data_IF_663316984762
#
_entry.id   IF_663316984762
#
_cell.length_a   1.000
_cell.length_b   1.000
_cell.length_c   1.000
_cell.angle_alpha   90.00
_cell.angle_beta   90.00
_cell.angle_gamma   90.00
#
_symmetry.space_group_name_H-M   'P 1'
#
loop_
_entity.id
_entity.type
_entity.pdbx_description
1 polymer ?
#
# COMPACT_ATOMS: atom_id res chain seq x y z
N UNK A 1 -3.88 -16.13 20.91
CA UNK A 1 -4.93 -15.69 20.94
C UNK A 1 -6.16 -16.69 20.52
N UNK A 2 -7.51 -16.20 20.87
CA UNK A 2 -8.61 -17.50 20.49
C UNK A 2 -9.26 -16.79 19.18
N UNK A 3 -8.76 -15.68 18.96
CA UNK A 3 -9.19 -14.99 17.39
C UNK A 3 -8.32 -14.15 16.88
N UNK A 4 -8.21 -13.91 15.25
CA UNK A 4 -7.75 -13.09 14.35
C UNK A 4 -8.66 -11.96 14.44
N UNK A 5 -7.81 -10.77 13.59
CA UNK A 5 -8.84 -9.84 13.38
C UNK A 5 -7.74 -8.84 12.07
N UNK A 6 -8.69 -7.88 11.40
CA UNK A 6 -8.11 -7.16 10.18
C UNK A 6 -8.18 -5.92 10.85
N UNK A 7 -7.77 -4.85 11.24
CA UNK A 7 -7.83 -3.79 11.23
C UNK A 7 -7.87 -3.14 10.05
N UNK A 8 -9.14 -2.23 9.66
CA UNK A 8 -9.51 -0.86 8.88
C UNK A 8 -9.28 0.25 9.24
N UNK A 9 -8.32 1.55 8.95
CA UNK A 9 -8.61 2.74 9.79
C UNK A 9 -8.83 3.75 8.67
N UNK A 10 -8.98 4.75 9.03
CA UNK A 10 -8.86 5.94 8.35
C UNK A 10 -10.11 5.56 7.09
N UNK A 11 -11.18 5.41 7.53
CA UNK A 11 -12.11 5.40 6.23
C UNK A 11 -12.64 6.48 5.84
N UNK A 12 -12.71 7.87 6.71
CA UNK A 12 -13.23 8.51 6.38
C UNK A 12 -15.07 8.79 5.96
N UNK A 13 -14.91 9.06 4.31
CA UNK A 13 -16.34 8.79 4.32
C UNK A 13 -16.32 7.49 3.36
N UNK A 14 -15.64 6.14 3.23
CA UNK A 14 -15.61 5.04 3.30
C UNK A 14 -16.51 4.29 4.24
N UNK A 15 -16.94 3.74 3.82
CA UNK A 15 -17.63 2.54 4.86
C UNK A 15 -17.36 0.96 4.77
N UNK A 16 -17.10 -0.14 5.69
CA UNK A 16 -16.63 -1.48 5.40
C UNK A 16 -18.62 -2.35 5.48
N UNK A 17 -18.45 -3.21 5.00
CA UNK A 17 -20.03 -4.23 4.64
C UNK A 17 -19.47 -5.46 4.01
N UNK A 18 -20.55 -6.14 4.05
CA UNK A 18 -20.21 -7.87 3.71
C UNK A 18 -19.04 -8.29 3.92
N UNK A 19 -19.16 -8.54 5.13
CA UNK A 19 -17.75 -9.41 5.71
C UNK A 19 -18.22 -10.49 6.32
N UNK A 20 -17.50 -11.58 5.70
CA UNK A 20 -17.70 -12.65 5.38
C UNK A 20 -16.17 -13.64 5.55
N UNK A 21 -16.34 -14.60 6.65
CA UNK A 21 -15.05 -15.75 6.48
C UNK A 21 -15.43 -16.99 6.08
N UNK A 22 -14.44 -17.87 5.84
CA UNK A 22 -14.90 -19.22 5.71
C UNK A 22 -13.15 -19.83 5.63
N UNK A 23 -13.55 -21.16 5.95
CA UNK A 23 -12.38 -22.07 6.14
C UNK A 23 -12.75 -23.49 5.64
N UNK A 24 -11.49 -24.10 4.30
CA UNK A 24 -11.89 -25.53 3.89
C UNK A 24 -13.34 -25.31 3.43
N UNK A 25 -14.08 -23.95 2.94
CA UNK A 25 -15.60 -24.58 2.70
C UNK A 25 -16.30 -23.82 2.76
N UNK A 26 -16.28 -24.25 4.17
CA UNK A 26 -17.20 -23.76 5.39
C UNK A 26 -17.34 -22.24 5.63
N UNK A 27 -18.26 -21.58 5.89
CA UNK A 27 -18.92 -20.18 6.33
C UNK A 27 -19.24 -20.33 7.16
N UNK A 28 -18.46 -19.21 7.85
CA UNK A 28 -18.69 -18.92 9.20
C UNK A 28 -19.80 -18.07 9.82
N UNK A 29 -20.48 -18.33 10.72
CA UNK A 29 -21.26 -17.80 11.39
C UNK A 29 -21.02 -16.04 11.50
N UNK A 30 -21.77 -14.94 10.43
CA UNK A 30 -21.44 -13.77 10.68
C UNK A 30 -22.39 -13.03 12.06
N UNK A 31 -22.21 -12.65 12.81
CA UNK A 31 -22.34 -11.96 14.36
C UNK A 31 -23.23 -10.13 14.14
N UNK A 32 -22.70 -10.14 12.67
CA UNK A 32 -22.91 -8.49 12.31
C UNK A 32 -21.72 -7.63 13.41
N UNK A 33 -22.29 -6.60 14.01
CA UNK A 33 -21.23 -5.35 14.77
C UNK A 33 -21.50 -5.75 16.29
N UNK A 34 -21.59 -7.12 17.04
CA UNK A 34 -21.59 -8.05 17.91
C UNK A 34 -20.77 -8.64 18.48
N UNK A 35 -19.40 -8.59 18.30
CA UNK A 35 -18.16 -8.84 18.51
C UNK A 35 -17.79 -9.29 19.74
N UNK A 36 -17.58 -10.55 20.29
CA UNK A 36 -17.25 -10.42 21.92
C UNK A 36 -15.65 -10.60 21.56
N UNK A 37 -14.91 -10.32 22.50
CA UNK A 37 -13.60 -10.10 22.35
C UNK A 37 -13.11 -11.26 23.47
N UNK A 38 -13.96 -11.08 24.57
CA UNK A 38 -13.83 -11.95 26.04
C UNK A 38 -14.90 -12.84 26.08
N UNK A 39 -15.02 -13.81 25.20
CA UNK A 39 -15.40 -15.36 24.76
C UNK A 39 -14.42 -16.11 24.40
N UNK A 40 -14.41 -17.34 24.47
CA UNK A 40 -13.14 -18.56 25.15
C UNK A 40 -13.47 -19.01 23.22
N UNK A 41 -11.97 -20.02 22.91
CA UNK A 41 -12.08 -20.38 21.48
C UNK A 41 -13.59 -21.01 21.28
N UNK A 42 -13.84 -21.85 22.00
CA UNK A 42 -14.67 -22.46 21.81
C UNK A 42 -16.35 -21.89 21.29
N UNK A 43 -16.57 -20.81 21.69
CA UNK A 43 -17.69 -19.90 21.87
C UNK A 43 -17.18 -18.85 20.52
N UNK A 44 -16.05 -18.53 20.53
CA UNK A 44 -15.82 -17.95 19.01
C UNK A 44 -16.13 -19.01 17.70
N UNK A 45 -15.24 -20.13 18.03
CA UNK A 45 -15.04 -21.01 16.74
C UNK A 45 -16.28 -20.70 15.56
N UNK A 46 -15.92 -20.97 14.53
CA UNK A 46 -16.28 -20.75 13.52
C UNK A 46 -17.44 -19.34 13.22
N UNK A 47 -17.30 -18.13 13.78
CA UNK A 47 -17.71 -16.81 14.07
C UNK A 47 -16.90 -16.14 13.59
N UNK A 48 -17.64 -14.89 12.90
CA UNK A 48 -16.85 -13.91 12.65
C UNK A 48 -17.97 -12.41 13.48
N UNK A 49 -17.37 -11.31 13.46
CA UNK A 49 -18.09 -9.94 12.94
C UNK A 49 -17.07 -8.71 12.95
N UNK A 50 -17.89 -7.65 13.27
CA UNK A 50 -17.06 -6.61 13.30
C UNK A 50 -17.50 -5.41 14.60
N UNK A 51 -15.82 -4.93 14.95
CA UNK A 51 -15.97 -4.05 16.35
C UNK A 51 -16.24 -2.59 15.28
N UNK A 52 -16.69 -1.33 15.82
CA UNK A 52 -16.60 -0.27 15.23
C UNK A 52 -15.54 0.20 16.04
N UNK A 53 -14.70 0.98 15.34
CA UNK A 53 -13.61 1.78 15.87
C UNK A 53 -13.76 3.08 15.64
N UNK A 54 -13.01 4.28 16.44
CA UNK A 54 -13.31 5.79 15.51
C UNK A 54 -12.84 6.03 14.42
N UNK A 55 -13.31 6.38 13.62
CA UNK A 55 -12.92 6.01 11.96
C UNK A 55 -12.17 5.05 11.60
N UNK A 56 -12.88 3.83 11.81
CA UNK A 56 -12.50 2.62 11.51
C UNK A 56 -13.27 1.27 12.27
N UNK A 57 -12.85 -0.29 11.37
CA UNK A 57 -13.56 -0.99 12.05
C UNK A 57 -12.68 -2.37 12.65
N UNK A 58 -12.22 -3.66 13.43
CA UNK A 58 -11.90 -4.52 13.08
C UNK A 58 -13.08 -5.52 12.47
N UNK A 59 -12.44 -6.07 11.61
CA UNK A 59 -12.47 -7.49 11.14
C UNK A 59 -12.50 -8.89 11.62
N UNK A 60 -13.12 -9.35 12.69
CA UNK A 60 -12.71 -10.20 13.93
C UNK A 60 -13.32 -11.26 13.22
N UNK A 61 -12.74 -12.60 13.55
CA UNK A 61 -13.22 -13.93 13.17
C UNK A 61 -12.44 -15.38 14.61
N UNK A 62 -13.08 -15.85 15.00
CA UNK A 62 -12.71 -17.02 15.85
C UNK A 62 -11.72 -18.22 15.26
N UNK A 63 -11.04 -18.80 15.83
CA UNK A 63 -10.05 -19.85 15.61
C UNK A 63 -10.85 -20.97 15.88
N UNK A 64 -11.01 -21.97 15.09
CA UNK A 64 -11.59 -23.15 15.35
C UNK A 64 -11.41 -23.99 15.86
N UNK A 65 -9.42 -24.05 16.19
CA UNK A 65 -8.34 -24.64 17.29
C UNK A 65 -7.60 -24.08 17.14
N UNK A 66 -5.88 -24.42 17.83
CA UNK A 66 -4.68 -23.87 17.56
C UNK A 66 -4.09 -24.96 16.32
N UNK A 67 -3.29 -24.20 15.97
CA UNK A 67 -2.41 -24.79 14.66
C UNK A 67 -2.55 -24.07 13.23
N UNK A 68 -2.20 -24.37 12.08
CA UNK A 68 -2.26 -24.19 10.96
C UNK A 68 -3.72 -23.70 10.45
N UNK A 69 -4.00 -22.63 9.81
CA UNK A 69 -5.38 -22.58 9.63
C UNK A 69 -5.42 -21.47 8.06
N UNK A 70 -6.02 -22.03 7.12
CA UNK A 70 -5.91 -21.18 5.71
C UNK A 70 -7.55 -20.63 5.59
N UNK A 71 -7.76 -19.05 5.54
CA UNK A 71 -8.98 -18.25 5.84
C UNK A 71 -8.93 -17.77 4.17
N UNK A 72 -10.13 -18.04 3.84
CA UNK A 72 -10.94 -16.89 2.90
C UNK A 72 -11.58 -15.54 3.44
N UNK A 73 -11.34 -14.32 3.67
CA UNK A 73 -11.89 -13.20 3.98
C UNK A 73 -12.15 -12.68 3.32
N UNK A 74 -13.29 -12.28 2.89
CA UNK A 74 -14.03 -11.11 1.76
C UNK A 74 -14.77 -10.40 3.04
N UNK A 75 -15.18 -8.60 2.21
CA UNK A 75 -15.80 -7.64 2.55
C UNK A 75 -15.57 -6.34 1.55
N UNK A 76 -16.48 -5.76 1.40
CA UNK A 76 -16.88 -4.74 0.79
C UNK A 76 -16.29 -3.21 1.39
N UNK A 77 -15.87 -2.40 0.70
CA UNK A 77 -15.28 -1.24 1.05
C UNK A 77 -16.13 0.01 -0.26
N UNK A 78 -16.83 0.16 0.34
CA UNK A 78 -17.86 1.24 -0.37
C UNK A 78 -17.21 3.02 0.00
N UNK A 79 -17.22 3.68 -1.44
CA UNK A 79 -16.29 4.87 -1.45
C UNK A 79 -14.87 4.57 -1.81
N UNK A 80 -14.14 3.84 -1.36
CA UNK A 80 -12.91 3.39 -2.09
C UNK A 80 -12.12 4.87 -2.98
N UNK A 81 -12.94 4.19 -4.41
CA UNK A 81 -12.32 5.21 -5.27
C UNK A 81 -13.70 6.51 -4.83
N UNK A 82 -12.72 7.69 -5.30
CA UNK A 82 -12.99 9.12 -4.85
C UNK A 82 -12.71 10.01 -6.25
N UNK A 83 -13.65 11.12 -6.37
CA UNK A 83 -13.32 11.92 -7.14
C UNK A 83 -12.72 13.25 -6.96
N UNK A 84 -11.61 13.23 -7.14
CA UNK A 84 -10.49 14.51 -7.39
C UNK A 84 -11.06 16.01 -8.63
N UNK A 85 -10.85 16.78 -8.34
CA UNK A 85 -10.87 17.92 -9.08
C UNK A 85 -10.28 17.79 -10.58
N UNK A 86 -8.39 16.97 -10.51
CA UNK A 86 -7.88 16.68 -11.35
C UNK A 86 -7.81 15.07 -11.82
N UNK A 87 -8.29 13.88 -11.22
CA UNK A 87 -8.19 12.67 -11.26
C UNK A 87 -9.56 12.35 -10.42
N UNK A 88 -9.67 10.70 -10.08
CA UNK A 88 -10.23 9.87 -9.72
C UNK A 88 -8.82 8.69 -8.90
N UNK A 89 -9.21 8.51 -8.03
CA UNK A 89 -8.29 7.55 -7.12
C UNK A 89 -8.62 7.43 -5.51
N UNK A 90 -7.81 6.83 -4.89
CA UNK A 90 -7.57 6.45 -3.61
C UNK A 90 -6.11 6.04 -2.98
N UNK A 91 -6.27 6.65 -1.81
CA UNK A 91 -5.19 5.46 -0.43
C UNK A 91 -5.89 5.43 0.23
N UNK A 92 -5.34 3.58 0.41
CA UNK A 92 -5.50 2.67 1.14
C UNK A 92 -4.74 2.10 1.58
N UNK A 93 -4.85 1.48 2.87
CA UNK A 93 -3.74 0.92 3.72
C UNK A 93 -4.95 -0.74 3.84
N UNK A 94 -4.33 -1.61 2.68
CA UNK A 94 -4.04 -2.59 2.62
C UNK A 94 -4.05 -4.02 3.59
N UNK A 95 -2.14 -3.80 4.02
CA UNK A 95 -2.77 -4.00 5.03
C UNK A 95 -2.05 -3.95 6.01
N UNK A 96 -2.10 -3.52 7.07
CA UNK A 96 -1.98 -2.75 8.34
C UNK A 96 -0.89 -3.32 9.38
N UNK A 97 -0.18 -2.33 10.40
CA UNK A 97 1.37 -3.13 10.75
C UNK A 97 0.65 -3.38 12.20
N UNK A 98 1.30 -4.03 12.97
CA UNK A 98 0.89 -4.57 14.52
C UNK A 98 -0.24 -5.80 14.41
N UNK A 99 1.03 -6.84 13.41
CA UNK A 99 0.67 -8.22 13.58
C UNK A 99 1.30 -8.78 14.54
N UNK A 100 1.01 -9.39 15.70
CA UNK A 100 1.36 -10.63 16.27
C UNK A 100 2.87 -11.23 15.50
N UNK A 101 2.20 -12.23 14.94
CA UNK A 101 2.96 -13.04 13.69
C UNK A 101 3.03 -12.02 11.88
N UNK A 102 4.24 -11.52 11.88
CA UNK A 102 4.38 -10.93 10.80
C UNK A 102 4.27 -11.88 9.67
N UNK A 103 3.26 -11.25 8.59
CA UNK A 103 3.13 -12.49 7.31
C UNK A 103 5.15 -12.28 6.84
N UNK A 104 5.42 -13.75 6.15
CA UNK A 104 6.38 -14.07 5.10
C UNK A 104 6.11 -13.46 4.05
N UNK A 105 5.38 -13.55 3.46
CA UNK A 105 4.90 -13.10 1.89
C UNK A 105 3.65 -12.59 2.11
N UNK A 106 3.97 -11.25 1.21
CA UNK A 106 2.50 -10.56 0.54
C UNK A 106 2.03 -10.31 -0.28
N UNK A 107 1.20 -10.09 -1.29
CA UNK A 107 0.67 -9.92 -2.18
C UNK A 107 -0.41 -9.47 -2.29
N UNK A 108 -0.65 -8.08 -2.99
CA UNK A 108 -2.05 -7.22 -3.11
C UNK A 108 -2.25 -7.11 -4.51
N UNK A 109 -3.46 -7.75 -5.24
CA UNK A 109 -3.98 -7.70 -6.78
C UNK A 109 -5.02 -6.99 -6.81
N UNK A 110 -5.00 -5.26 -7.53
CA UNK A 110 -5.93 -4.89 -7.79
C UNK A 110 -6.41 -5.28 -9.21
N UNK A 111 -8.24 -5.74 -9.55
CA UNK A 111 -8.42 -5.93 -10.39
C UNK A 111 -9.93 -4.64 -10.71
N UNK A 112 -9.76 -4.40 -11.85
CA UNK A 112 -11.00 -3.17 -12.52
C UNK A 112 -11.97 -4.57 -13.03
N UNK A 113 -13.31 -4.69 -12.37
CA UNK A 113 -14.37 -5.55 -12.04
C UNK A 113 -15.26 -4.59 -12.58
N UNK A 114 -15.10 -3.73 -12.98
CA UNK A 114 -16.25 -2.50 -13.84
C UNK A 114 -16.84 -2.28 -15.34
N UNK A 115 -15.61 -3.45 -15.91
CA UNK A 115 -15.59 -3.47 -17.58
C UNK A 115 -15.31 -2.23 -17.75
N UNK A 116 -14.56 -1.25 -17.26
CA UNK A 116 -14.18 -0.19 -17.59
C UNK A 116 -12.98 -0.41 -18.51
N UNK A 117 -12.01 0.63 -18.90
CA UNK A 117 -10.74 1.15 -19.21
C UNK A 117 -10.12 -0.43 -18.85
N UNK A 118 -9.19 -0.61 -19.45
CA UNK A 118 -7.97 -1.32 -18.99
C UNK A 118 -6.73 -0.74 -18.64
N UNK A 119 -6.13 -0.43 -17.28
CA UNK A 119 -5.55 0.18 -16.59
C UNK A 119 -4.12 -0.07 -17.39
N UNK A 120 -3.35 1.12 -17.46
CA UNK A 120 -2.20 1.19 -18.52
C UNK A 120 -1.44 2.30 -17.61
N UNK A 121 0.18 2.16 -17.81
CA UNK A 121 1.00 3.21 -17.42
C UNK A 121 0.16 4.89 -17.88
N UNK A 122 -0.55 4.78 -19.00
CA UNK A 122 -0.95 6.27 -19.75
C UNK A 122 -1.81 6.58 -18.86
N UNK A 123 -3.04 5.90 -18.42
CA UNK A 123 -4.25 6.08 -17.77
C UNK A 123 -4.50 5.62 -15.83
N UNK A 124 -2.73 5.20 -15.50
CA UNK A 124 -2.87 4.85 -14.34
C UNK A 124 -1.47 5.37 -13.63
N UNK A 125 -1.33 5.62 -12.43
CA UNK A 125 -0.26 5.79 -11.74
C UNK A 125 -0.44 5.61 -10.02
N UNK A 126 0.59 4.74 -9.61
CA UNK A 126 0.82 3.38 -8.68
C UNK A 126 2.03 4.39 -7.68
N UNK A 127 1.60 3.97 -6.47
CA UNK A 127 2.58 4.14 -5.16
C UNK A 127 2.44 3.27 -4.34
N UNK A 128 3.56 2.77 -3.80
CA UNK A 128 2.79 1.71 -2.60
C UNK A 128 4.07 2.17 -1.80
N UNK A 129 3.47 2.53 -0.29
CA UNK A 129 4.61 3.03 1.19
C UNK A 129 4.00 1.49 2.38
N UNK A 130 4.74 1.72 3.08
CA UNK A 130 4.89 0.80 4.35
C UNK A 130 5.98 -0.43 4.64
N UNK A 131 5.91 -0.77 3.79
CA UNK A 131 7.11 -2.42 3.11
C UNK A 131 8.02 -1.73 2.31
N UNK A 132 9.25 -3.14 2.03
CA UNK A 132 9.63 -3.38 0.72
C UNK A 132 9.21 -4.47 -0.46
N UNK A 133 8.95 -3.67 -1.27
CA UNK A 133 8.12 -4.55 -2.03
C UNK A 133 8.02 -4.08 -3.71
N UNK A 134 7.96 -4.15 -4.54
CA UNK A 134 7.27 -3.60 -5.88
C UNK A 134 5.64 -3.54 -6.35
N UNK A 135 5.69 -2.34 -6.61
CA UNK A 135 4.33 -1.97 -7.08
C UNK A 135 4.13 -1.69 -8.80
N UNK A 136 3.41 -2.16 -9.31
CA UNK A 136 3.61 -2.32 -11.26
C UNK A 136 1.92 -2.33 -11.41
N UNK A 137 1.59 -1.76 -12.45
CA UNK A 137 0.85 -1.87 -13.20
C UNK A 137 1.09 -2.59 -14.56
N UNK A 138 0.33 -4.39 -14.25
CA UNK A 138 0.54 -5.13 -15.40
C UNK A 138 0.36 -4.91 -16.53
N UNK A 139 0.84 -5.42 -17.70
CA UNK A 139 0.18 -5.65 -19.25
C UNK A 139 -1.20 -6.31 -19.26
N UNK A 140 -1.79 -7.21 -18.11
CA UNK A 140 -2.92 -7.68 -17.84
C UNK A 140 -3.96 -6.63 -17.55
N UNK A 141 -3.41 -5.04 -17.18
CA UNK A 141 -4.18 -4.10 -16.67
C UNK A 141 -4.80 -4.27 -15.28
N UNK A 142 -4.25 -5.35 -14.43
CA UNK A 142 -3.84 -5.34 -13.09
C UNK A 142 -2.80 -4.39 -12.48
N UNK A 143 -3.50 -3.66 -11.00
CA UNK A 143 -2.09 -3.43 -10.15
C UNK A 143 -1.33 -4.44 -9.34
N UNK A 144 -0.43 -4.49 -9.02
CA UNK A 144 0.60 -5.85 -8.37
C UNK A 144 1.12 -5.04 -7.19
N UNK A 145 1.27 -5.68 -6.21
CA UNK A 145 1.97 -4.94 -5.29
C UNK A 145 2.65 -6.62 -4.53
N UNK A 146 3.98 -6.98 -4.54
CA UNK A 146 4.61 -7.78 -4.20
C UNK A 146 5.70 -7.56 -3.36
N UNK A 147 5.78 -8.10 -1.86
CA UNK A 147 6.84 -8.05 -1.07
C UNK A 147 8.07 -8.61 -1.59
N UNK A 148 8.99 -7.86 -1.36
CA UNK A 148 10.48 -8.39 -1.67
C UNK A 148 11.16 -9.14 -0.21
N UNK A 149 10.50 -8.62 0.82
CA UNK A 149 10.88 -9.35 1.66
C UNK A 149 9.97 -9.62 2.71
N UNK A 150 10.17 -10.27 3.97
CA UNK A 150 9.25 -10.49 4.92
C UNK A 150 8.82 -9.29 5.73
N UNK A 151 7.54 -9.09 6.61
CA UNK A 151 7.12 -8.31 7.21
C UNK A 151 7.62 -8.04 8.11
N UNK A 152 8.06 -6.99 9.00
CA UNK A 152 8.36 -6.85 10.17
C UNK A 152 6.60 -6.09 11.10
N UNK A 153 6.79 -6.17 12.36
CA UNK A 153 5.79 -5.81 13.02
C UNK A 153 5.54 -4.11 12.57
N UNK A 154 5.98 -3.65 11.91
CA UNK A 154 5.63 -2.23 11.87
C UNK A 154 5.19 -2.31 10.33
N UNK A 155 5.80 -3.36 9.28
CA UNK A 155 5.26 -3.02 8.25
C UNK A 155 3.81 -2.75 7.70
N UNK A 156 3.67 -2.00 6.60
CA UNK A 156 2.18 -2.18 6.35
C UNK A 156 2.42 -2.41 4.80
N UNK A 157 0.89 -2.26 4.07
CA UNK A 157 1.01 -2.00 2.73
C UNK A 157 -0.06 -1.11 2.17
N UNK A 158 0.59 0.32 2.16
CA UNK A 158 -0.02 1.47 1.61
C UNK A 158 -0.68 1.60 -0.02
N UNK A 159 -1.19 1.55 -0.55
CA UNK A 159 -0.95 1.86 -2.30
C UNK A 159 -1.97 3.22 -2.23
N UNK A 160 -1.42 4.24 -2.94
CA UNK A 160 -1.64 5.25 -3.38
C UNK A 160 -2.03 5.36 -4.74
N UNK A 161 -3.11 5.31 -5.62
CA UNK A 161 -3.89 5.04 -7.24
C UNK A 161 -4.50 6.62 -7.39
N UNK A 162 -3.89 6.49 -8.67
CA UNK A 162 -4.77 7.61 -9.49
C UNK A 162 -5.15 7.02 -11.10
N UNK A 163 -6.18 7.31 -11.27
CA UNK A 163 -6.65 6.96 -12.14
C UNK A 163 -7.38 8.65 -13.39
N UNK A 164 -6.65 8.83 -14.38
CA UNK A 164 -7.19 9.14 -15.20
C UNK A 164 -9.35 10.27 -14.81
N UNK A 165 -9.32 11.20 -15.05
CA UNK A 165 -10.73 11.52 -14.59
C UNK A 165 -11.78 11.45 -15.42
N UNK A 166 -12.41 10.54 -14.64
CA UNK A 166 -13.74 10.28 -15.68
C UNK A 166 -13.72 8.61 -15.78
N UNK A 167 -12.66 8.35 -15.34
CA UNK A 167 -12.71 6.88 -15.97
C UNK A 167 -13.66 5.43 -14.54
N UNK A 168 -13.89 6.53 -13.30
CA UNK A 168 -15.00 5.91 -12.65
C UNK A 168 -16.29 7.21 -12.62
N UNK A 169 -17.14 6.64 -11.90
CA UNK A 169 -18.51 7.56 -11.25
C UNK A 169 -18.03 7.27 -9.75
N UNK A 170 -17.45 7.98 -9.01
CA UNK A 170 -17.17 7.55 -7.51
C UNK A 170 -18.67 8.59 -6.96
N UNK A 171 -19.28 7.80 -6.28
CA UNK A 171 -19.84 8.52 -4.90
C UNK A 171 -19.17 9.08 -4.17
N UNK A 172 -18.01 9.36 -3.86
CA UNK A 172 -17.57 10.47 -2.60
C UNK A 172 -16.54 11.55 -3.83
N UNK A 173 -16.74 12.73 -3.16
CA UNK A 173 -16.02 13.86 -4.16
C UNK A 173 -15.42 14.69 -2.86
N UNK A 174 -13.42 14.99 -3.26
CA UNK A 174 -12.86 15.59 -2.53
C UNK A 174 -12.80 17.27 -3.32
N UNK A 175 -13.00 17.62 -1.90
CA UNK A 175 -12.93 19.36 -2.46
C UNK A 175 -11.19 19.47 -2.46
N UNK A 176 -10.38 18.89 -3.24
CA UNK A 176 -9.26 19.16 -3.58
C UNK A 176 -8.70 18.42 -4.58
N UNK A 177 -7.35 18.63 -5.11
CA UNK A 177 -6.86 17.83 -6.40
C UNK A 177 -5.94 16.64 -5.90
N UNK A 178 -5.72 15.65 -6.40
CA UNK A 178 -4.81 14.48 -6.50
C UNK A 178 -3.52 14.50 -6.02
N UNK A 179 -3.25 15.65 -6.37
CA UNK A 179 -1.26 15.96 -6.37
C UNK A 179 -1.62 16.45 -5.10
N UNK A 180 -2.14 17.07 -4.74
CA UNK A 180 -2.63 17.94 -2.93
C UNK A 180 -2.50 16.46 -2.26
N UNK A 181 -3.40 15.43 -2.16
CA UNK A 181 -3.36 14.19 -1.83
C UNK A 181 -1.64 13.71 -1.76
N UNK A 182 -1.48 13.22 -2.94
CA UNK A 182 -0.47 12.30 -3.21
C UNK A 182 0.88 13.41 -2.59
N UNK A 183 1.14 14.35 -2.31
CA UNK A 183 2.25 15.36 -1.64
C UNK A 183 2.24 14.91 0.07
N UNK A 184 0.58 15.18 0.41
CA UNK A 184 0.59 14.40 1.88
C UNK A 184 1.01 13.46 1.80
N UNK A 185 0.66 12.38 1.48
CA UNK A 185 1.35 10.60 1.11
C UNK A 185 3.05 10.70 0.89
N UNK A 186 3.70 11.20 0.38
CA UNK A 186 5.02 11.32 0.12
C UNK A 186 5.40 12.45 1.05
N UNK A 187 5.03 13.68 2.07
CA UNK A 187 5.18 13.90 3.04
C UNK A 187 5.97 13.18 4.21
N UNK A 188 5.05 12.22 4.29
CA UNK A 188 4.78 10.95 5.35
C UNK A 188 5.87 10.00 5.61
N UNK A 189 5.98 10.09 4.12
CA UNK A 189 6.91 8.79 4.13
C UNK A 189 8.48 8.72 3.63
N UNK A 190 9.27 8.00 3.31
CA UNK A 190 10.54 7.67 3.01
C UNK A 190 10.23 7.61 0.93
N UNK A 191 9.58 7.51 0.81
CA UNK A 191 9.52 6.84 -0.81
C UNK A 191 10.51 7.95 -1.81
N UNK A 192 10.82 7.60 -2.27
CA UNK A 192 12.27 8.27 -3.22
C UNK A 192 13.29 8.79 -2.69
N UNK A 193 13.38 8.43 -1.18
CA UNK A 193 14.60 8.68 -0.45
C UNK A 193 15.59 7.65 -1.04
N UNK A 194 16.72 8.31 -1.53
CA UNK A 194 17.59 7.14 -1.95
C UNK A 194 18.42 6.68 -1.06
N UNK A 195 18.58 5.50 -1.02
CA UNK A 195 19.60 4.22 0.47
C UNK A 195 20.55 5.53 0.31
N UNK A 196 20.92 5.80 2.04
CA UNK A 196 22.06 6.56 2.15
C UNK A 196 23.43 5.98 1.43
N UNK A 197 23.05 4.90 0.89
CA UNK A 197 24.41 4.07 0.67
C UNK A 197 24.79 4.61 -0.91
N UNK A 198 23.08 4.96 -1.89
CA UNK A 198 23.16 5.40 -3.28
C UNK A 198 23.91 6.97 -3.04
N UNK A 199 23.49 7.45 -2.05
CA UNK A 199 23.78 8.93 -2.38
C UNK A 199 25.50 8.73 -1.77
N UNK A 200 25.93 8.40 -0.71
CA UNK A 200 27.34 7.75 -0.76
C UNK A 200 28.53 7.70 -2.16
N UNK A 201 28.06 6.73 -2.80
CA UNK A 201 28.15 6.12 -4.18
C UNK A 201 28.06 7.48 -5.27
N UNK A 202 26.99 8.26 -5.45
CA UNK A 202 26.77 9.30 -6.28
C UNK A 202 27.87 10.24 -5.32
N UNK A 203 28.13 10.39 -4.25
CA UNK A 203 29.24 11.43 -3.64
C UNK A 203 30.31 11.04 -4.37
N UNK A 204 30.83 9.68 -4.10
CA UNK A 204 32.42 9.12 -4.49
C UNK A 204 32.61 9.55 -6.21
N UNK A 205 31.54 9.27 -6.96
CA UNK A 205 32.01 8.85 -8.29
C UNK A 205 31.67 10.76 -8.49
N UNK A 206 31.11 11.69 -8.04
CA UNK A 206 31.27 12.84 -8.31
C UNK A 206 32.43 13.57 -7.72
N UNK A 207 33.31 13.05 -6.70
CA UNK A 207 34.37 13.42 -6.29
C UNK A 207 35.59 13.08 -7.61
N UNK A 208 35.41 11.48 -7.51
CA UNK A 208 36.49 10.66 -8.68
C UNK A 208 36.05 11.30 -10.12
N UNK A 209 35.24 11.77 -10.46
CA UNK A 209 34.69 12.40 -11.96
C UNK A 209 34.81 14.02 -12.13
N UNK A 210 34.47 14.59 -10.97
CA UNK A 210 34.73 15.96 -10.63
C UNK A 210 36.09 16.19 -10.40
N UNK A 211 36.90 15.65 -9.96
CA UNK A 211 38.46 15.79 -9.33
C UNK A 211 39.10 15.60 -10.75
N UNK A 212 39.00 14.84 -12.05
CA UNK A 212 39.55 14.25 -12.72
C UNK A 212 39.35 15.44 -14.34
N UNK A 213 38.06 15.79 -13.74
CA UNK A 213 38.04 16.88 -14.92
C UNK A 213 38.59 18.04 -14.30
N UNK A 214 38.51 18.52 -13.19
CA UNK A 214 39.54 19.71 -12.63
C UNK A 214 40.73 19.52 -12.86
N UNK A 215 41.52 18.65 -12.83
CA UNK A 215 43.20 18.11 -13.16
C UNK A 215 43.10 18.16 -14.52
N UNK A 216 42.70 17.81 -15.52
CA UNK A 216 42.22 18.15 -17.05
C UNK A 216 42.30 19.49 -17.43
N UNK A 217 42.09 20.16 -16.62
CA UNK A 217 41.08 21.79 -17.09
C UNK A 217 42.52 22.41 -16.29
N UNK A 218 42.96 22.06 -15.39
CA UNK A 218 44.54 22.38 -14.80
C UNK A 218 45.30 22.25 -15.68
N UNK A 219 45.59 21.21 -16.61
CA UNK A 219 46.66 20.75 -17.36
C UNK A 219 46.79 21.42 -18.70
N UNK A 220 45.53 21.49 -19.26
CA UNK A 220 45.03 22.34 -20.29
C UNK A 220 45.37 24.13 -20.44
N UNK A 221 45.00 24.56 -19.27
CA UNK A 221 45.44 25.91 -18.93
C UNK A 221 46.85 26.23 -18.54
N UNK A 222 47.82 25.12 -18.11
CA UNK A 222 49.07 25.43 -17.57
C UNK A 222 50.21 24.79 -19.36
N UNK A 223 49.69 23.98 -20.29
CA UNK A 223 49.80 24.11 -21.51
C UNK A 223 49.51 25.00 -21.94
N UNK A 224 48.57 25.57 -21.97
CA UNK A 224 47.81 26.76 -22.91
C UNK A 224 48.48 28.30 -22.10
N UNK A 225 49.46 28.23 -20.88
CA UNK A 225 50.44 29.61 -20.96
C UNK A 225 51.69 29.23 -21.15
N UNK A 226 52.28 28.18 -21.80
CA UNK A 226 53.18 27.68 -22.36
C UNK A 226 53.83 28.06 -23.60
N UNK A 227 52.60 27.99 -24.52
CA UNK A 227 53.07 28.55 -25.93
C UNK A 227 53.13 30.34 -26.21
N UNK A 228 54.12 31.01 -25.41
CA UNK A 228 54.17 32.59 -25.99
C UNK A 228 55.65 32.71 -26.07
N UNK A 229 56.43 31.83 -26.43
CA UNK A 229 58.39 32.71 -26.62
C UNK A 229 58.08 32.34 -28.17
#
# INVERSE_FOLDING_TARGET
>A
GTEMYIPISNLDKMSVGDFSVSENGLSYFNEGRRWDVDRSLSEKAGRCGIIDKHNGVELCWGKTSYGRHVWTVEYTVTGLVQSFSDADGFNFMFVNPGFDAPAEHVKVTLVNATGGPKWTYDNTRVWGFGSYGDIDVTSEGTIVYESSEAFSHNSSVITLVRFDKGMFSPAVSRDMTFDELKERALSGSSYGEKDPFEKVILWIFGLLFGGSVLALLRAAVLHGLGYTH
#
